data_IF_855146684034
#
_entry.id   IF_855146684034
#
_cell.length_a   1.000
_cell.length_b   1.000
_cell.length_c   1.000
_cell.angle_alpha   90.00
_cell.angle_beta   90.00
_cell.angle_gamma   90.00
#
_symmetry.space_group_name_H-M   'P 1'
#
loop_
_entity.id
_entity.type
_entity.pdbx_description
1 polymer ?
#
# COMPACT_ATOMS: atom_id res chain seq x y z
N UNK A 1 2.89 10.87 -15.83
CA UNK A 1 1.61 9.50 -15.44
C UNK A 1 2.72 8.30 -15.62
N UNK A 2 2.41 7.50 -14.53
CA UNK A 2 2.79 6.42 -13.86
C UNK A 2 3.16 5.25 -14.86
N UNK A 3 3.78 4.61 -14.25
CA UNK A 3 3.82 3.27 -15.19
C UNK A 3 3.84 1.83 -13.95
N UNK A 4 3.25 0.84 -14.31
CA UNK A 4 2.76 -0.44 -13.73
C UNK A 4 3.18 -1.71 -14.87
N UNK A 5 3.82 -2.60 -13.71
CA UNK A 5 4.09 -3.91 -14.22
C UNK A 5 2.82 -5.05 -13.26
N UNK A 6 2.22 -5.78 -14.14
CA UNK A 6 1.17 -6.40 -13.40
C UNK A 6 2.08 -8.21 -13.50
N UNK A 7 0.95 -8.63 -12.52
CA UNK A 7 2.13 -10.08 -12.09
C UNK A 7 1.35 -11.15 -13.49
N UNK A 8 2.70 -11.86 -13.60
CA UNK A 8 2.68 -12.94 -14.87
C UNK A 8 2.94 -12.00 -16.30
N UNK A 9 3.52 -10.75 -16.27
CA UNK A 9 3.91 -10.28 -17.42
C UNK A 9 5.66 -10.23 -17.17
N UNK A 10 6.11 -9.75 -18.23
CA UNK A 10 7.61 -10.63 -18.65
C UNK A 10 8.00 -8.57 -18.29
N UNK A 11 9.63 -8.44 -18.52
CA UNK A 11 10.26 -7.29 -17.83
C UNK A 11 9.67 -6.02 -18.59
N UNK A 12 9.35 -6.17 -19.86
CA UNK A 12 8.80 -5.36 -20.75
C UNK A 12 7.66 -5.12 -20.64
N UNK A 13 6.52 -5.60 -20.05
CA UNK A 13 5.18 -5.35 -19.98
C UNK A 13 4.38 -4.01 -18.94
N UNK A 14 5.51 -2.95 -19.22
CA UNK A 14 5.69 -2.33 -18.22
C UNK A 14 4.24 -1.06 -19.01
N UNK A 15 3.07 -1.01 -18.54
CA UNK A 15 2.12 -0.30 -19.10
C UNK A 15 1.58 1.10 -18.39
N UNK A 16 1.03 2.17 -19.22
CA UNK A 16 0.43 3.33 -18.08
C UNK A 16 -0.39 2.95 -17.06
N UNK A 17 -0.37 3.31 -16.10
CA UNK A 17 -1.51 3.60 -15.01
C UNK A 17 -2.66 4.56 -15.14
N UNK A 18 -4.00 4.49 -15.29
CA UNK A 18 -4.67 5.37 -14.32
C UNK A 18 -4.06 6.49 -13.79
N UNK A 19 -5.42 7.26 -13.58
CA UNK A 19 -4.44 8.66 -12.72
C UNK A 19 -4.38 8.27 -11.14
N UNK A 20 -3.53 8.29 -10.82
CA UNK A 20 -3.03 7.74 -9.15
C UNK A 20 -3.44 8.47 -8.56
N UNK A 21 -3.79 9.76 -8.34
CA UNK A 21 -4.04 10.89 -7.39
C UNK A 21 -5.99 10.17 -7.06
N UNK A 22 -6.31 9.80 -7.68
CA UNK A 22 -7.65 9.67 -7.56
C UNK A 22 -8.18 8.11 -7.71
N UNK A 23 -9.71 7.48 -6.86
CA UNK A 23 -10.01 6.23 -6.75
C UNK A 23 -10.34 5.97 -8.06
N UNK A 24 -9.46 5.61 -9.40
CA UNK A 24 -9.57 5.24 -10.06
C UNK A 24 -9.49 3.21 -10.57
N UNK A 25 -9.78 2.83 -9.17
CA UNK A 25 -9.74 1.34 -9.65
C UNK A 25 -8.60 0.75 -9.62
N UNK A 26 -7.21 1.75 -9.93
CA UNK A 26 -6.10 1.04 -9.66
C UNK A 26 -5.41 0.28 -8.53
N UNK A 27 -4.25 -0.63 -9.47
CA UNK A 27 -3.80 -1.25 -7.92
C UNK A 27 -3.38 -1.10 -6.56
N UNK A 28 -2.86 0.30 -6.75
CA UNK A 28 -2.83 1.07 -5.22
C UNK A 28 -3.99 1.15 -5.18
N UNK A 29 -4.90 1.61 -5.35
CA UNK A 29 -6.58 1.90 -4.41
C UNK A 29 -6.70 0.46 -4.00
N UNK A 30 -6.93 -0.51 -5.12
CA UNK A 30 -7.29 -1.59 -4.77
C UNK A 30 -6.58 -2.16 -3.34
N UNK A 31 -5.35 -2.72 -3.33
CA UNK A 31 -4.16 -3.07 -2.35
C UNK A 31 -5.16 -2.14 -0.99
N UNK A 32 -5.20 -0.89 -1.15
CA UNK A 32 -5.56 -0.23 0.33
C UNK A 32 -7.33 -0.41 0.66
N UNK A 33 -8.20 -0.96 -0.36
CA UNK A 33 -9.57 -0.59 -0.07
C UNK A 33 -9.83 -1.11 1.21
N UNK A 34 -9.91 -1.92 2.29
CA UNK A 34 -10.04 -2.34 3.23
C UNK A 34 -8.63 -1.36 4.12
N UNK A 35 -8.21 -0.45 3.90
CA UNK A 35 -7.50 0.52 4.58
C UNK A 35 -8.34 1.73 4.80
N UNK A 36 -8.63 1.73 3.98
CA UNK A 36 -9.19 3.69 3.61
C UNK A 36 -10.72 3.87 3.61
N UNK A 37 -11.39 2.50 3.87
CA UNK A 37 -12.73 2.51 3.78
C UNK A 37 -13.00 1.89 4.93
N UNK A 38 -13.88 1.55 5.62
CA UNK A 38 -14.74 1.00 7.21
C UNK A 38 -15.22 -0.33 6.24
N UNK A 39 -14.21 -1.39 6.88
CA UNK A 39 -15.09 -2.78 6.72
C UNK A 39 -14.52 -3.59 7.93
N UNK A 40 -15.92 -4.20 8.56
CA UNK A 40 -15.51 -5.24 10.05
C UNK A 40 -14.87 -6.35 9.81
N UNK A 41 -14.21 -6.74 8.85
CA UNK A 41 -13.76 -7.72 8.44
C UNK A 41 -11.93 -7.58 8.02
N UNK A 42 -11.79 -6.29 8.45
CA UNK A 42 -10.49 -5.52 8.28
C UNK A 42 -9.90 -6.03 8.70
N UNK A 43 -8.57 -6.29 8.79
CA UNK A 43 -7.44 -6.38 9.45
C UNK A 43 -6.39 -6.44 8.55
N UNK A 44 -5.35 -5.30 9.26
CA UNK A 44 -4.50 -4.65 8.54
C UNK A 44 -3.05 -3.84 9.10
N UNK A 45 -2.26 -4.03 9.13
CA UNK A 45 -1.24 -3.31 9.75
C UNK A 45 -0.45 -1.89 8.96
N UNK A 46 -0.25 -0.62 9.39
CA UNK A 46 -0.11 0.33 8.55
C UNK A 46 1.40 0.71 8.98
N UNK A 47 2.59 0.52 8.65
CA UNK A 47 3.94 1.44 9.22
C UNK A 47 4.01 2.38 8.25
N UNK A 48 4.52 3.60 8.58
CA UNK A 48 5.55 4.55 8.02
C UNK A 48 6.47 5.44 9.05
N UNK A 49 7.64 5.85 8.55
CA UNK A 49 8.13 6.46 9.26
C UNK A 49 7.80 8.25 9.42
N UNK A 50 6.99 8.73 8.63
CA UNK A 50 5.92 10.03 8.72
C UNK A 50 4.69 9.28 8.32
N UNK A 51 3.95 8.91 9.32
CA UNK A 51 2.19 8.28 9.09
C UNK A 51 1.29 9.76 9.10
N UNK A 52 0.34 9.78 7.84
CA UNK A 52 -0.75 10.46 8.11
C UNK A 52 -0.94 11.65 9.35
N UNK A 53 -0.84 12.55 10.06
CA UNK A 53 -1.55 13.42 10.95
C UNK A 53 -1.10 13.03 12.81
N UNK A 54 0.05 12.04 12.27
CA UNK A 54 1.05 11.87 13.45
C UNK A 54 2.32 12.51 13.47
N UNK A 55 2.12 13.56 14.22
CA UNK A 55 3.58 14.39 14.54
C UNK A 55 4.31 13.86 15.54
N UNK A 56 5.97 14.06 15.16
CA UNK A 56 7.07 13.57 15.96
C UNK A 56 6.98 12.31 16.10
N UNK A 57 6.90 11.33 15.29
CA UNK A 57 7.54 10.13 15.25
C UNK A 57 9.45 10.05 15.29
N UNK A 58 9.55 9.52 16.37
CA UNK A 58 11.10 9.28 16.16
C UNK A 58 11.00 7.73 16.10
N UNK A 59 11.76 7.34 14.84
CA UNK A 59 12.10 6.04 14.16
C UNK A 59 13.65 5.61 13.87
N UNK A 60 14.09 4.74 13.70
CA UNK A 60 15.50 4.25 13.15
C UNK A 60 15.04 4.18 11.55
N UNK A 61 14.16 3.90 11.11
CA UNK A 61 13.86 2.92 9.70
C UNK A 61 13.10 4.10 9.08
N UNK A 62 13.24 3.91 8.11
CA UNK A 62 12.96 4.59 6.48
C UNK A 62 11.57 4.05 6.22
N UNK A 63 10.76 2.77 6.66
CA UNK A 63 10.65 2.41 6.14
C UNK A 63 8.62 2.69 5.73
N UNK A 64 8.01 2.25 4.64
CA UNK A 64 6.85 2.04 4.69
C UNK A 64 6.03 1.55 3.92
N UNK A 65 4.61 0.85 4.19
CA UNK A 65 3.78 -0.43 3.74
C UNK A 65 2.59 -0.22 4.66
N UNK A 66 1.71 -1.35 3.83
CA UNK A 66 0.62 -1.44 4.65
C UNK A 66 0.60 -2.93 4.23
N UNK A 67 0.45 -4.29 5.03
CA UNK A 67 -0.18 -5.41 5.31
C UNK A 67 -1.69 -5.42 5.47
N UNK A 68 -1.92 -6.09 4.38
CA UNK A 68 -3.46 -6.63 4.39
C UNK A 68 -3.84 -7.73 4.56
N UNK A 69 -4.83 -7.99 5.07
CA UNK A 69 -5.31 -10.08 5.43
C UNK A 69 -6.22 -10.41 4.47
N UNK A 70 -6.53 -11.03 3.64
CA UNK A 70 -7.11 -11.36 2.83
C UNK A 70 -9.26 -11.41 3.81
N UNK A 71 -10.16 -10.98 3.89
CA UNK A 71 -11.19 -11.75 4.44
C UNK A 71 -11.91 -12.51 4.11
N UNK A 72 -11.47 -12.76 2.67
CA UNK A 72 -12.32 -14.32 2.21
C UNK A 72 -11.70 -15.28 1.83
N UNK A 73 -10.40 -15.66 1.97
CA UNK A 73 -9.33 -16.41 1.37
C UNK A 73 -8.52 -16.29 3.21
N UNK A 74 -8.42 -17.59 3.71
CA UNK A 74 -7.78 -18.05 4.98
C UNK A 74 -6.10 -17.84 5.30
N UNK A 75 -5.47 -18.18 4.21
CA UNK A 75 -4.43 -18.14 3.77
C UNK A 75 -3.27 -16.82 2.81
N UNK A 76 -4.09 -16.11 2.40
CA UNK A 76 -3.82 -15.48 1.49
C UNK A 76 -3.71 -13.45 2.39
N UNK A 77 -2.56 -12.94 2.47
CA UNK A 77 -2.77 -11.52 2.45
C UNK A 77 -2.02 -10.42 1.42
N UNK A 78 -2.25 -9.26 1.11
CA UNK A 78 -1.49 -8.21 0.80
C UNK A 78 0.18 -7.13 0.82
N UNK A 79 0.81 -7.08 0.52
CA UNK A 79 1.88 -6.46 1.40
C UNK A 79 2.30 -5.46 0.31
N UNK A 80 2.27 -3.92 0.43
CA UNK A 80 2.42 -2.69 -0.23
C UNK A 80 3.52 -2.66 0.30
N UNK A 81 4.60 -2.47 -0.03
CA UNK A 81 5.74 -1.58 0.02
C UNK A 81 5.76 0.13 -0.72
N UNK A 82 6.09 1.18 0.14
CA UNK A 82 5.91 2.25 -0.74
C UNK A 82 6.87 3.71 -0.16
N UNK A 83 6.67 4.53 -1.07
CA UNK A 83 8.39 5.60 -0.79
C UNK A 83 7.28 6.62 -0.12
N UNK A 84 6.00 6.54 -0.34
CA UNK A 84 4.77 7.93 0.07
C UNK A 84 5.11 8.39 1.42
N UNK A 85 5.13 9.57 2.17
CA UNK A 85 5.18 9.92 3.16
C UNK A 85 3.40 10.19 3.54
N UNK A 86 2.65 10.78 4.91
CA UNK A 86 1.63 10.71 4.93
C UNK A 86 0.99 9.86 4.40
N UNK A 87 0.74 8.60 4.24
CA UNK A 87 -0.21 7.89 3.16
C UNK A 87 0.25 6.50 4.14
N UNK A 88 -0.95 5.66 3.56
CA UNK A 88 -2.26 5.73 3.51
C UNK A 88 -3.02 6.83 4.61
N UNK A 89 -4.24 7.54 4.51
CA UNK A 89 -4.84 7.90 5.72
C UNK A 89 -6.15 6.57 5.58
N UNK A 90 -6.24 6.49 6.72
CA UNK A 90 -6.84 5.34 6.90
C UNK A 90 -8.40 5.92 7.23
N UNK A 91 -9.82 5.17 6.53
CA UNK A 91 -10.82 5.06 7.03
C UNK A 91 -11.40 6.89 6.13
N UNK A 92 -10.69 7.40 5.65
CA UNK A 92 -11.27 9.00 5.43
C UNK A 92 -10.92 8.71 3.32
N UNK A 93 -11.12 7.49 2.80
CA UNK A 93 -11.35 7.73 1.69
C UNK A 93 -9.99 7.89 0.65
N UNK A 94 -9.64 7.13 -0.40
CA UNK A 94 -8.44 7.49 -1.00
C UNK A 94 -7.92 8.71 -1.54
N UNK A 95 -7.38 9.43 -0.75
CA UNK A 95 -5.86 10.66 -0.90
C UNK A 95 -4.87 10.32 -1.15
N UNK A 96 -4.71 10.42 -2.32
CA UNK A 96 -3.03 10.83 -2.36
C UNK A 96 -2.11 11.82 -1.93
N UNK A 97 -1.30 11.94 -0.93
CA UNK A 97 -0.96 13.33 -0.21
C UNK A 97 -0.38 14.85 -1.53
N UNK A 98 -1.21 15.81 -1.79
CA UNK A 98 -0.79 16.57 -2.83
C UNK A 98 0.75 17.20 -2.54
N UNK A 99 1.46 17.33 -1.82
CA UNK A 99 2.63 17.33 -1.49
C UNK A 99 4.12 16.32 -2.38
N UNK A 100 3.08 15.40 -2.90
CA UNK A 100 3.50 14.22 -3.39
C UNK A 100 3.42 13.90 -4.28
N UNK A 101 2.52 14.58 -5.25
CA UNK A 101 1.83 14.22 -6.76
C UNK A 101 3.01 14.86 -7.45
N UNK A 102 4.04 15.63 -7.35
CA UNK A 102 4.77 16.22 -8.29
C UNK A 102 6.80 15.17 -7.84
N UNK A 103 6.21 14.73 -7.15
CA UNK A 103 7.43 13.78 -6.79
C UNK A 103 7.61 12.35 -7.08
N UNK A 104 8.33 11.78 -7.69
CA UNK A 104 8.70 10.22 -7.88
C UNK A 104 8.29 9.18 -6.63
N UNK A 105 7.73 8.30 -7.09
CA UNK A 105 7.23 7.58 -5.73
C UNK A 105 7.12 5.82 -6.38
N UNK A 106 7.36 4.94 -5.57
CA UNK A 106 7.16 4.07 -5.88
C UNK A 106 6.49 2.17 -5.21
N UNK A 107 5.91 1.81 -5.58
CA UNK A 107 4.77 0.72 -5.07
C UNK A 107 5.06 -0.41 -5.32
N UNK A 108 5.59 -1.46 -4.51
CA UNK A 108 5.81 -2.81 -4.83
C UNK A 108 4.41 -3.84 -3.80
N UNK A 109 3.26 -4.24 -4.76
CA UNK A 109 2.56 -5.36 -3.77
C UNK A 109 2.88 -6.50 -4.43
N UNK A 110 2.77 -7.41 -3.29
CA UNK A 110 3.24 -8.85 -3.23
C UNK A 110 1.74 -9.23 -2.69
N UNK A 111 1.65 -10.40 -2.97
CA UNK A 111 0.26 -11.52 -2.35
C UNK A 111 1.71 -12.59 -1.40
N UNK A 112 1.03 -12.49 -0.57
CA UNK A 112 1.66 -13.54 0.70
C UNK A 112 0.80 -14.62 1.33
N UNK A 113 1.52 -15.42 2.17
CA UNK A 113 0.71 -16.60 2.75
C UNK A 113 0.29 -15.78 4.15
N UNK A 114 -0.51 -15.65 4.92
CA UNK A 114 -0.54 -15.29 6.29
C UNK A 114 0.35 -16.19 7.06
N UNK A 115 0.60 -17.55 6.94
CA UNK A 115 1.33 -18.44 7.32
C UNK A 115 2.65 -17.97 7.25
N UNK A 116 2.92 -17.19 6.25
CA UNK A 116 4.31 -16.21 5.94
C UNK A 116 4.75 -15.12 6.76
N UNK A 117 3.65 -14.13 7.22
CA UNK A 117 4.07 -13.44 7.98
C UNK A 117 4.98 -13.06 9.05
N UNK A 118 5.13 -14.31 9.98
CA UNK A 118 5.32 -14.52 11.24
C UNK A 118 7.38 -14.20 10.77
N UNK A 119 7.08 -14.95 9.46
CA UNK A 119 9.02 -14.88 9.32
C UNK A 119 9.24 -13.61 8.56
N UNK A 120 8.33 -12.70 8.16
CA UNK A 120 8.83 -11.15 7.87
C UNK A 120 8.84 -10.38 8.80
N UNK A 121 7.74 -10.43 9.97
CA UNK A 121 8.38 -9.69 11.15
C UNK A 121 9.34 -9.83 11.93
N UNK A 122 10.40 -11.10 11.85
CA UNK A 122 11.45 -11.18 12.58
C UNK A 122 12.72 -11.05 11.72
N UNK A 123 12.33 -10.35 10.65
CA UNK A 123 13.32 -10.34 9.30
C UNK A 123 13.99 -8.73 9.69
#
# INVERSE_FOLDING_TARGET
MGKALIAGGNANAWQNTPVLTQDNNHAVVKSLEHVIRADAGNKFIAYNNIPPDIPKVKTKSNSKGVLMMNPGDQDEASWIVHTIPGFPKALTGYVFPPAEIQKGHLFICLTIKESEIDAIEDA
#
